data_IF_837727902881
#
_entry.id   IF_837727902881
#
_cell.length_a   1.000
_cell.length_b   1.000
_cell.length_c   1.000
_cell.angle_alpha   90.00
_cell.angle_beta   90.00
_cell.angle_gamma   90.00
#
_symmetry.space_group_name_H-M   'P 1'
#
loop_
_entity.id
_entity.type
_entity.pdbx_description
1 polymer ?
#
# COMPACT_ATOMS: atom_id res chain seq x y z
N UNK A 1 -23.80 1.91 11.22
CA UNK A 1 -23.52 0.51 10.37
C UNK A 1 -22.55 0.62 9.64
N UNK A 2 -21.84 -0.82 10.11
CA UNK A 2 -20.65 -0.78 9.83
C UNK A 2 -20.32 -1.02 8.38
N UNK A 3 -19.21 -0.83 7.98
CA UNK A 3 -18.50 -0.69 6.69
C UNK A 3 -17.31 -1.86 6.74
N UNK A 4 -17.45 -3.05 5.78
CA UNK A 4 -16.35 -3.51 5.47
C UNK A 4 -15.45 -3.22 4.35
N UNK A 5 -13.74 -2.63 4.59
CA UNK A 5 -13.09 -2.47 3.61
C UNK A 5 -12.07 -3.43 3.44
N UNK A 6 -11.83 -3.89 2.50
CA UNK A 6 -10.46 -4.80 1.87
C UNK A 6 -9.06 -4.28 2.28
N UNK A 7 -8.04 -4.62 2.81
CA UNK A 7 -6.53 -4.24 3.13
C UNK A 7 -6.25 -4.08 1.64
N UNK A 8 -5.43 -2.62 2.12
CA UNK A 8 -5.08 -1.98 0.63
C UNK A 8 -3.64 -1.51 0.91
N UNK A 9 -2.94 -1.04 -0.07
CA UNK A 9 -1.67 -0.32 0.08
C UNK A 9 -1.53 1.10 -0.36
N UNK A 10 -1.14 1.73 0.60
CA UNK A 10 -1.14 3.53 0.11
C UNK A 10 -2.77 3.62 -0.64
N UNK A 11 -3.95 3.59 -0.38
CA UNK A 11 -5.27 3.35 -0.74
C UNK A 11 -5.38 5.03 -1.33
N UNK A 12 -6.18 4.84 -1.70
CA UNK A 12 -7.14 6.51 -2.04
C UNK A 12 -7.68 7.58 -1.56
N UNK A 13 -7.89 8.20 -1.43
CA UNK A 13 -8.49 9.24 -0.37
C UNK A 13 -9.91 9.01 -0.25
N UNK A 14 -10.81 8.22 -1.05
CA UNK A 14 -12.22 7.78 -0.55
C UNK A 14 -11.99 6.70 0.07
N UNK A 15 -10.80 5.69 0.32
CA UNK A 15 -10.81 4.79 1.14
C UNK A 15 -10.85 5.28 2.57
N UNK A 16 -9.21 6.20 2.62
CA UNK A 16 -9.39 6.95 3.95
C UNK A 16 -10.78 8.05 4.18
N UNK A 17 -11.29 8.30 3.49
CA UNK A 17 -13.31 8.89 4.25
C UNK A 17 -13.88 7.79 4.83
N UNK A 18 -13.54 6.83 4.31
CA UNK A 18 -14.58 5.66 5.10
C UNK A 18 -14.00 5.47 6.70
N UNK A 19 -12.61 5.64 6.52
CA UNK A 19 -11.82 4.82 7.72
C UNK A 19 -11.78 6.14 8.77
N UNK A 20 -12.07 7.09 8.33
CA UNK A 20 -12.41 8.25 9.16
C UNK A 20 -13.24 8.49 10.08
N UNK A 21 -14.54 8.00 9.28
CA UNK A 21 -15.79 8.27 9.65
C UNK A 21 -16.00 6.99 11.00
N UNK A 22 -15.50 6.00 11.01
CA UNK A 22 -14.98 5.12 12.28
C UNK A 22 -15.72 3.87 11.76
N UNK A 23 -16.24 2.83 12.33
CA UNK A 23 -17.55 1.96 12.40
C UNK A 23 -16.79 0.57 11.19
N UNK A 24 -15.92 1.41 10.81
CA UNK A 24 -15.09 0.07 9.98
C UNK A 24 -14.01 -1.26 10.05
N UNK A 25 -14.82 -2.01 9.37
CA UNK A 25 -14.00 -3.66 9.72
C UNK A 25 -12.92 -3.73 8.34
N UNK A 26 -11.35 -3.72 8.57
CA UNK A 26 -10.62 -4.33 7.04
C UNK A 26 -10.98 -5.75 7.12
N UNK A 27 -11.38 -6.65 6.03
CA UNK A 27 -11.26 -8.00 5.88
C UNK A 27 -9.96 -8.62 5.63
N UNK A 28 -9.64 -9.00 6.60
CA UNK A 28 -8.27 -10.28 6.30
C UNK A 28 -8.51 -11.47 6.16
N UNK A 29 -9.77 -11.73 5.75
CA UNK A 29 -10.10 -13.16 5.55
C UNK A 29 -10.85 -13.47 4.43
N UNK A 30 -10.64 -12.20 3.23
CA UNK A 30 -11.22 -12.88 1.88
C UNK A 30 -9.60 -12.61 0.94
N UNK A 31 -10.01 -13.56 -0.14
CA UNK A 31 -9.01 -14.17 -0.67
C UNK A 31 -8.10 -12.55 -1.54
N UNK A 32 -6.74 -13.13 -1.62
CA UNK A 32 -5.92 -12.26 -1.98
C UNK A 32 -6.13 -12.28 -3.85
N UNK A 33 -6.20 -10.86 -4.34
CA UNK A 33 -6.14 -10.87 -5.98
C UNK A 33 -5.31 -10.23 -6.43
N UNK A 34 -4.08 -10.97 -6.89
CA UNK A 34 -3.06 -9.95 -7.70
C UNK A 34 -3.27 -8.99 -8.35
N UNK A 35 -2.51 -7.76 -8.82
CA UNK A 35 -2.80 -6.84 -9.53
C UNK A 35 -4.02 -6.17 -9.11
N UNK A 36 -3.98 -6.27 -7.44
CA UNK A 36 -5.27 -5.23 -7.15
C UNK A 36 -4.66 -4.12 -6.18
N UNK A 37 -5.07 -3.14 -5.53
CA UNK A 37 -5.05 -2.16 -4.46
C UNK A 37 -5.21 -3.06 -3.02
N UNK A 38 -4.35 -4.42 -3.06
CA UNK A 38 -4.27 -4.67 -2.01
C UNK A 38 -2.62 -4.79 -1.89
N UNK A 39 -1.99 -4.70 -3.13
CA UNK A 39 -0.61 -5.01 -3.11
C UNK A 39 0.00 -3.91 -3.81
N UNK A 40 -0.28 -3.41 -4.35
CA UNK A 40 -0.70 -1.62 -5.64
C UNK A 40 -1.18 -0.60 -5.30
N UNK A 41 0.06 0.50 -5.58
CA UNK A 41 -0.80 1.62 -5.30
C UNK A 41 -0.59 2.80 -6.38
N UNK A 42 -0.53 3.62 -6.47
CA UNK A 42 -0.15 4.84 -7.64
C UNK A 42 0.02 6.13 -7.07
N UNK A 43 1.14 6.24 -7.75
CA UNK A 43 1.44 7.85 -6.81
C UNK A 43 2.11 9.13 -8.61
N UNK A 44 1.85 10.30 -8.33
CA UNK A 44 2.13 10.73 -9.22
C UNK A 44 3.85 11.25 -9.05
N UNK A 45 4.28 10.69 -10.13
CA UNK A 45 5.31 10.78 -10.79
C UNK A 45 6.27 12.38 -11.08
N UNK A 46 7.01 12.73 -11.23
CA UNK A 46 7.46 14.01 -12.47
C UNK A 46 6.72 13.71 -13.96
N UNK A 47 6.75 12.65 -13.97
CA UNK A 47 6.74 11.93 -15.90
C UNK A 47 5.02 11.70 -16.00
N UNK A 48 4.39 11.27 -14.60
CA UNK A 48 3.16 11.18 -14.96
C UNK A 48 2.97 9.49 -14.06
N UNK A 49 1.52 8.93 -14.21
CA UNK A 49 1.19 8.04 -12.94
C UNK A 49 2.30 6.89 -12.98
N UNK A 50 3.10 6.79 -11.24
CA UNK A 50 3.89 5.68 -11.38
C UNK A 50 2.75 4.48 -10.48
N UNK A 51 2.81 3.55 -11.04
CA UNK A 51 2.34 2.09 -10.22
C UNK A 51 3.38 1.75 -8.93
N UNK A 52 2.80 1.59 -8.00
CA UNK A 52 4.18 0.75 -6.97
C UNK A 52 3.70 -0.45 -6.55
N UNK A 53 3.99 -1.41 -6.66
CA UNK A 53 3.91 -3.00 -6.22
C UNK A 53 4.40 -3.69 -5.34
N UNK A 54 3.92 -4.16 -3.96
CA UNK A 54 4.48 -4.54 -3.49
C UNK A 54 4.56 -6.26 -3.19
N UNK A 55 5.91 -6.85 -3.77
CA UNK A 55 6.03 -7.97 -3.99
C UNK A 55 5.52 -9.09 -3.10
N UNK A 56 4.82 -9.98 -3.03
CA UNK A 56 3.90 -11.02 -2.12
C UNK A 56 4.49 -12.54 -2.81
N UNK A 57 5.02 -13.37 -1.95
CA UNK A 57 5.50 -14.68 -2.09
C UNK A 57 4.10 -15.51 -2.64
N UNK A 58 3.98 -16.39 -3.07
CA UNK A 58 2.69 -17.03 -3.95
C UNK A 58 1.55 -16.27 -4.13
N UNK A 59 1.73 -15.49 -5.18
CA UNK A 59 0.85 -14.85 -5.65
C UNK A 59 -0.09 -15.49 -6.45
N UNK A 60 0.46 -16.71 -6.72
CA UNK A 60 -0.82 -17.40 -7.71
C UNK A 60 -1.50 -17.94 -6.91
N UNK A 61 -1.07 -18.41 -5.97
CA UNK A 61 -1.82 -19.40 -4.68
C UNK A 61 -3.42 -19.15 -4.92
N UNK A 62 -4.24 -19.91 -5.21
CA UNK A 62 -5.56 -19.83 -5.43
C UNK A 62 -6.05 -19.77 -3.72
N UNK A 63 -7.74 -19.10 -3.77
CA UNK A 63 -8.15 -18.98 -2.27
C UNK A 63 -7.15 -18.99 -1.17
N UNK A 64 -6.22 -17.96 -0.99
CA UNK A 64 -5.04 -17.57 0.08
C UNK A 64 -5.67 -16.07 0.52
N UNK A 65 -6.16 -16.44 1.96
CA UNK A 65 -6.81 -15.21 2.59
C UNK A 65 -5.40 -14.17 2.70
N UNK A 66 -5.87 -12.94 2.75
CA UNK A 66 -5.11 -12.05 2.65
C UNK A 66 -4.49 -12.10 3.88
N UNK A 67 -5.07 -12.42 5.22
CA UNK A 67 -4.24 -12.67 6.49
C UNK A 67 -2.82 -13.40 6.66
N UNK A 68 -2.52 -14.55 5.31
CA UNK A 68 -2.15 -15.70 5.67
C UNK A 68 -1.10 -15.09 4.10
N UNK A 69 -0.81 -13.73 3.33
CA UNK A 69 -0.14 -13.50 2.38
C UNK A 69 0.95 -13.26 3.31
N UNK A 70 2.49 -13.28 2.88
CA UNK A 70 3.63 -12.88 3.54
C UNK A 70 4.21 -12.21 2.23
N UNK A 71 5.08 -11.66 2.58
CA UNK A 71 5.68 -10.26 1.97
C UNK A 71 7.16 -10.92 1.14
N UNK A 72 7.44 -10.72 -0.14
CA UNK A 72 8.67 -11.55 -0.50
C UNK A 72 9.53 -10.27 -0.75
N UNK A 73 10.46 -10.19 -0.05
CA UNK A 73 11.66 -9.17 0.23
C UNK A 73 12.97 -10.18 -0.33
N UNK A 74 13.26 -10.87 -1.40
CA UNK A 74 13.91 -11.19 -2.29
C UNK A 74 13.79 -9.88 -3.33
N UNK A 75 12.89 -9.50 -3.94
CA UNK A 75 12.80 -8.38 -4.36
C UNK A 75 12.86 -6.54 -3.81
N UNK A 76 13.31 -6.07 -4.00
CA UNK A 76 14.36 -4.49 -3.59
C UNK A 76 12.78 -3.89 -3.30
N UNK A 77 11.48 -3.93 -2.95
CA UNK A 77 10.88 -3.23 -3.43
C UNK A 77 10.46 -2.26 -2.18
N UNK A 78 10.99 -2.43 -1.37
CA UNK A 78 10.68 -1.31 -0.39
C UNK A 78 12.07 -0.07 -0.47
N UNK A 79 13.00 -0.28 -0.83
CA UNK A 79 14.01 0.52 -1.70
C UNK A 79 14.24 1.04 -2.79
N UNK A 80 12.89 0.56 -3.09
CA UNK A 80 12.52 1.23 -4.58
C UNK A 80 11.01 2.05 -4.48
N UNK A 81 10.60 1.74 -3.62
CA UNK A 81 9.36 2.76 -3.20
C UNK A 81 9.50 3.75 -2.52
N UNK A 82 10.50 3.64 -1.66
CA UNK A 82 10.91 4.87 -0.86
C UNK A 82 11.69 5.79 -1.50
N UNK A 83 12.59 5.22 -2.65
CA UNK A 83 13.20 6.08 -3.31
C UNK A 83 11.66 6.96 -4.13
N UNK A 84 10.75 6.07 -4.92
CA UNK A 84 9.65 6.94 -5.34
C UNK A 84 8.97 7.70 -4.47
N UNK A 85 8.87 7.59 -3.59
CA UNK A 85 8.32 8.45 -2.57
C UNK A 85 8.86 9.53 -2.51
N UNK A 86 10.30 9.82 -2.16
CA UNK A 86 11.01 11.16 -2.08
C UNK A 86 11.21 11.54 -3.04
N UNK A 87 11.05 11.30 -4.73
CA UNK A 87 11.59 11.71 -5.28
C UNK A 87 10.19 12.47 -6.14
N UNK A 88 9.08 11.94 -5.76
CA UNK A 88 7.84 12.55 -6.14
C UNK A 88 6.96 13.61 -5.45
N UNK A 89 7.66 13.33 -3.92
CA UNK A 89 6.96 13.99 -3.04
C UNK A 89 7.45 15.16 -1.73
N UNK A 90 9.17 14.89 -2.10
CA UNK A 90 10.17 15.41 -1.07
C UNK A 90 9.78 16.90 -1.19
N UNK A 91 9.26 17.88 -2.35
CA UNK A 91 8.79 19.10 -2.54
C UNK A 91 7.73 19.81 -1.90
N UNK A 92 6.69 18.46 -1.72
CA UNK A 92 6.12 18.73 -0.96
C UNK A 92 5.47 19.54 0.41
N UNK A 93 4.46 20.42 0.63
CA UNK A 93 4.44 20.66 2.14
C UNK A 93 4.48 19.87 2.91
N UNK A 94 4.86 19.87 4.10
CA UNK A 94 4.78 18.69 5.18
C UNK A 94 5.84 17.84 4.68
N UNK A 95 6.22 17.25 3.75
CA UNK A 95 6.71 16.11 3.50
C UNK A 95 8.05 15.55 4.60
N UNK A 96 8.81 16.65 4.60
CA UNK A 96 9.71 16.64 5.92
C UNK A 96 8.85 15.83 7.60
N UNK A 97 7.98 16.78 7.93
CA UNK A 97 6.71 16.40 8.80
C UNK A 97 6.71 14.80 8.65
N UNK A 98 6.29 14.51 7.34
CA UNK A 98 5.83 12.75 7.29
C UNK A 98 6.79 11.97 7.12
N UNK A 99 8.20 12.26 6.64
CA UNK A 99 9.22 11.37 5.84
C UNK A 99 9.44 10.31 7.05
N UNK A 100 9.03 10.87 8.45
CA UNK A 100 9.89 9.94 9.31
C UNK A 100 9.06 8.94 10.00
N UNK A 101 7.80 8.99 9.59
CA UNK A 101 6.47 8.10 10.24
C UNK A 101 6.37 7.27 9.04
N UNK A 102 6.70 7.60 8.10
CA UNK A 102 6.71 6.57 6.93
C UNK A 102 8.24 5.75 6.28
N UNK A 103 8.97 5.90 6.39
CA UNK A 103 10.43 5.94 6.30
C UNK A 103 10.77 3.91 6.86
N UNK A 104 10.00 4.27 8.23
CA UNK A 104 10.61 2.45 9.12
C UNK A 104 9.76 1.44 8.32
N UNK A 105 8.62 1.58 7.89
CA UNK A 105 8.26 0.49 6.96
C UNK A 105 8.85 0.61 5.75
N UNK A 106 9.73 1.09 5.00
CA UNK A 106 10.53 0.72 3.79
C UNK A 106 12.27 0.09 4.03
N UNK A 107 12.43 0.28 5.66
CA UNK A 107 13.66 -0.44 5.47
C UNK A 107 13.26 -1.70 6.46
N UNK A 108 14.44 -2.87 6.30
CA UNK A 108 13.79 -3.93 6.72
C UNK A 108 14.65 -4.34 8.28
#
# INVERSE_FOLDING_TARGET
MSTILPLAYLPSVEYFTHLLRGGCVVDLGEHFVKRSERNRARILASDGVMELTVHVRNANRPRQPVRDVRLDYSKRWQHQHWGALVASYRSSPYFDFYAGRFEPFYRR
#
